data_IF_185480808382
#
_entry.id   IF_185480808382
#
_cell.length_a   1.000
_cell.length_b   1.000
_cell.length_c   1.000
_cell.angle_alpha   90.00
_cell.angle_beta   90.00
_cell.angle_gamma   90.00
#
_symmetry.space_group_name_H-M   'P 1'
#
loop_
_entity.id
_entity.type
_entity.pdbx_description
1 polymer ?
#
# COMPACT_ATOMS: atom_id res chain seq x y z
N UNK A 1 13.77 39.35 42.56
CA UNK A 1 13.13 38.21 44.01
C UNK A 1 11.72 38.24 43.63
N UNK A 2 11.07 37.53 43.80
CA UNK A 2 9.61 36.38 43.61
C UNK A 2 8.92 36.30 42.75
N UNK A 3 9.45 34.58 42.82
CA UNK A 3 8.09 33.75 41.95
C UNK A 3 6.88 34.25 42.63
N UNK A 4 5.51 33.72 42.01
CA UNK A 4 4.12 32.74 42.66
C UNK A 4 3.68 32.04 41.29
N UNK A 5 3.05 30.86 41.82
CA UNK A 5 2.91 29.68 41.42
C UNK A 5 1.47 30.11 40.92
N UNK A 6 0.81 29.86 39.74
CA UNK A 6 -0.74 29.44 39.05
C UNK A 6 -0.90 28.76 38.07
N UNK A 7 -1.79 27.78 38.35
CA UNK A 7 -2.33 26.73 37.39
C UNK A 7 -2.45 26.95 36.08
N UNK A 8 -2.50 26.16 35.01
CA UNK A 8 -2.98 26.53 33.90
C UNK A 8 -4.23 26.17 33.96
N UNK A 9 -4.74 27.68 32.90
CA UNK A 9 -6.18 27.98 32.93
C UNK A 9 -6.77 27.41 31.69
N UNK A 10 -6.86 26.32 31.58
CA UNK A 10 -8.16 25.28 30.28
C UNK A 10 -8.92 26.43 29.94
N UNK A 11 -8.81 26.96 28.59
CA UNK A 11 -9.58 27.86 27.46
C UNK A 11 -10.50 26.85 26.93
N UNK A 12 -11.51 26.50 27.46
CA UNK A 12 -12.69 25.61 26.60
C UNK A 12 -12.77 26.54 24.38
N UNK A 13 -12.94 25.41 24.12
CA UNK A 13 -13.84 25.00 23.18
C UNK A 13 -14.36 26.15 21.78
N UNK A 14 -13.31 25.70 21.27
CA UNK A 14 -13.97 26.08 19.81
C UNK A 14 -14.67 24.92 19.39
N UNK A 15 -15.84 24.40 19.95
CA UNK A 15 -16.98 23.67 19.65
C UNK A 15 -17.35 23.49 17.58
N UNK A 16 -16.09 22.34 17.56
CA UNK A 16 -16.42 21.62 16.55
C UNK A 16 -18.15 21.16 16.21
N UNK A 17 -18.80 21.38 15.66
CA UNK A 17 -20.55 21.35 15.43
C UNK A 17 -20.18 19.98 14.40
N UNK A 18 -20.36 18.64 15.11
CA UNK A 18 -20.92 17.73 15.11
C UNK A 18 -22.45 17.92 14.94
N UNK A 19 -23.03 17.62 14.02
CA UNK A 19 -24.45 17.27 13.77
C UNK A 19 -24.75 15.98 14.29
N UNK A 20 -25.77 16.11 15.38
CA UNK A 20 -26.34 14.96 16.04
C UNK A 20 -26.68 14.10 15.17
N UNK A 21 -26.58 13.03 15.69
CA UNK A 21 -26.81 11.44 15.10
C UNK A 21 -27.42 10.91 16.32
N UNK A 22 -28.20 10.43 15.66
CA UNK A 22 -29.51 9.81 16.63
C UNK A 22 -29.13 8.71 17.54
N UNK A 23 -28.89 7.98 18.77
CA UNK A 23 -28.69 7.26 19.71
C UNK A 23 -29.41 6.17 19.78
N UNK A 24 -29.70 5.34 18.49
CA UNK A 24 -30.18 3.86 18.14
C UNK A 24 -29.42 2.79 17.93
N UNK A 25 -28.42 3.03 17.51
CA UNK A 25 -27.62 2.26 16.67
C UNK A 25 -26.51 1.57 17.72
N UNK A 26 -26.20 1.28 18.96
CA UNK A 26 -25.45 0.55 19.64
C UNK A 26 -26.57 -0.96 19.95
N UNK A 27 -25.76 -1.75 19.00
CA UNK A 27 -26.70 -3.42 19.25
C UNK A 27 -25.38 -4.15 19.11
N UNK A 28 -25.04 -4.76 20.14
CA UNK A 28 -24.40 -5.90 20.25
C UNK A 28 -22.61 -6.40 20.02
N UNK A 29 -21.99 -6.70 21.14
CA UNK A 29 -20.88 -6.83 21.20
C UNK A 29 -21.20 -8.78 21.27
N UNK A 30 -20.53 -9.16 20.58
CA UNK A 30 -19.98 -11.29 20.74
C UNK A 30 -19.84 -11.42 19.60
N UNK A 31 -18.51 -11.85 19.20
CA UNK A 31 -18.36 -12.99 18.20
C UNK A 31 -16.89 -12.51 17.58
N UNK A 32 -15.40 -13.07 17.68
CA UNK A 32 -14.51 -12.82 17.00
C UNK A 32 -14.62 -13.36 15.60
N UNK A 33 -14.19 -12.67 14.73
CA UNK A 33 -13.59 -12.92 13.71
C UNK A 33 -12.81 -11.93 12.52
N UNK A 34 -11.34 -11.93 12.67
CA UNK A 34 -10.70 -10.81 11.43
C UNK A 34 -11.35 -11.27 10.05
N UNK A 35 -11.95 -10.84 9.44
CA UNK A 35 -12.55 -10.91 8.10
C UNK A 35 -13.28 -8.73 7.95
N UNK A 36 -12.18 -8.25 8.09
CA UNK A 36 -12.59 -6.81 7.64
C UNK A 36 -11.56 -5.55 7.27
N UNK A 37 -10.28 -6.12 7.63
CA UNK A 37 -9.49 -5.05 6.75
C UNK A 37 -9.23 -4.55 5.26
N UNK A 38 -10.29 -5.37 4.70
CA UNK A 38 -10.44 -4.91 3.09
C UNK A 38 -11.33 -3.76 2.43
N UNK A 39 -12.42 -3.26 3.68
CA UNK A 39 -13.42 -2.88 3.44
C UNK A 39 -12.77 -1.27 3.55
N UNK A 40 -12.32 -1.33 4.77
CA UNK A 40 -11.63 0.31 4.77
C UNK A 40 -10.05 0.56 4.13
N UNK A 41 -10.47 0.30 2.74
CA UNK A 41 -9.07 1.25 1.81
C UNK A 41 -10.31 1.78 0.65
N UNK A 42 -11.67 1.69 0.70
CA UNK A 42 -12.38 2.28 -0.38
C UNK A 42 -12.58 3.79 -0.59
N UNK A 43 -11.73 4.62 0.72
CA UNK A 43 -12.45 6.22 0.51
C UNK A 43 -11.26 6.99 0.22
N UNK A 44 -9.71 6.49 0.05
CA UNK A 44 -9.06 7.58 -0.02
C UNK A 44 -7.77 7.44 -2.12
N UNK A 45 -8.31 6.52 -2.50
CA UNK A 45 -7.78 6.64 -3.82
C UNK A 45 -8.35 7.70 -4.25
N UNK A 46 -8.71 8.44 -4.84
CA UNK A 46 -8.94 9.72 -6.07
C UNK A 46 -8.69 9.37 -7.14
N UNK A 47 -9.47 9.37 -7.82
CA UNK A 47 -9.24 8.84 -9.74
C UNK A 47 -9.68 7.58 -10.37
N UNK A 48 -11.23 7.14 -10.21
CA UNK A 48 -11.59 6.30 -11.87
C UNK A 48 -11.89 7.04 -12.93
N UNK A 49 -11.10 7.00 -14.03
CA UNK A 49 -11.34 7.33 -15.02
C UNK A 49 -11.60 5.85 -15.64
N UNK A 50 -13.18 6.26 -16.22
CA UNK A 50 -13.67 5.30 -16.91
C UNK A 50 -12.83 4.61 -17.98
N UNK A 51 -13.00 3.19 -17.98
CA UNK A 51 -12.16 1.83 -18.06
C UNK A 51 -10.83 2.04 -17.69
N UNK A 52 -11.07 2.17 -16.16
CA UNK A 52 -9.97 2.49 -15.30
C UNK A 52 -9.13 1.18 -15.05
N UNK A 53 -7.91 0.78 -14.64
CA UNK A 53 -6.89 0.32 -13.90
C UNK A 53 -7.43 0.02 -12.39
N UNK A 54 -7.63 -0.84 -12.46
CA UNK A 54 -8.45 -1.10 -10.74
C UNK A 54 -7.51 -1.67 -9.65
N UNK A 55 -6.63 -0.52 -8.61
CA UNK A 55 -5.47 -0.74 -8.22
C UNK A 55 -5.49 -1.93 -7.22
N UNK A 56 -6.68 -2.22 -6.61
CA UNK A 56 -7.29 -2.72 -5.57
C UNK A 56 -7.04 -4.27 -5.97
N UNK A 57 -7.87 -4.83 -7.68
CA UNK A 57 -7.25 -5.82 -8.34
C UNK A 57 -6.03 -6.16 -8.71
N UNK A 58 -5.47 -4.83 -9.30
CA UNK A 58 -3.60 -4.91 -9.51
C UNK A 58 -2.83 -5.51 -8.19
N UNK A 59 -3.00 -4.72 -6.59
CA UNK A 59 -3.02 -5.05 -5.63
C UNK A 59 -3.01 -7.07 -5.43
N UNK A 60 -4.01 -7.26 -5.19
CA UNK A 60 -4.50 -8.61 -5.64
C UNK A 60 -3.65 -9.49 -6.16
N UNK A 61 -3.70 -9.08 -7.48
CA UNK A 61 -2.73 -9.64 -8.41
C UNK A 61 -1.32 -9.88 -8.35
N UNK A 62 -0.71 -8.99 -7.92
CA UNK A 62 0.76 -9.05 -7.21
C UNK A 62 0.94 -9.82 -6.16
N UNK A 63 -0.28 -9.76 -4.94
CA UNK A 63 0.21 -10.97 -3.78
C UNK A 63 -0.49 -11.94 -4.29
N UNK A 64 -0.77 -12.49 -5.16
CA UNK A 64 -1.35 -13.86 -5.44
C UNK A 64 -0.09 -15.01 -5.03
N UNK A 65 -0.06 -16.23 -4.93
CA UNK A 65 0.87 -17.28 -4.94
C UNK A 65 1.20 -17.21 -6.85
N UNK A 66 2.34 -17.25 -6.47
CA UNK A 66 3.57 -17.11 -7.65
C UNK A 66 3.54 -18.55 -8.08
N UNK A 67 2.88 -18.56 -9.57
CA UNK A 67 2.64 -20.27 -9.61
C UNK A 67 2.64 -21.63 -8.51
N UNK A 68 1.69 -21.19 -7.51
CA UNK A 68 1.01 -21.80 -6.60
C UNK A 68 2.17 -22.34 -5.24
N UNK A 69 3.14 -21.51 -5.49
CA UNK A 69 4.41 -21.70 -4.55
C UNK A 69 3.93 -20.69 -3.49
N UNK A 70 5.14 -20.60 -2.34
CA UNK A 70 4.91 -20.24 -0.70
C UNK A 70 5.50 -18.59 -1.14
N UNK A 71 5.81 -17.84 -2.16
CA UNK A 71 5.76 -16.58 -2.86
C UNK A 71 5.15 -15.94 -3.76
N UNK A 72 4.77 -14.91 -3.63
CA UNK A 72 3.92 -14.43 -4.30
C UNK A 72 4.34 -13.66 -5.77
N UNK A 73 3.93 -13.41 -6.36
CA UNK A 73 4.51 -12.32 -7.50
C UNK A 73 5.32 -11.13 -6.86
N UNK A 74 5.25 -10.46 -6.22
CA UNK A 74 5.71 -9.54 -5.44
C UNK A 74 6.79 -9.58 -4.69
N UNK A 75 6.53 -10.85 -3.96
CA UNK A 75 7.50 -11.54 -3.02
C UNK A 75 9.14 -11.81 -3.72
N UNK A 76 8.52 -12.67 -4.85
CA UNK A 76 9.40 -13.13 -6.05
C UNK A 76 10.11 -12.11 -6.61
N UNK A 77 9.19 -10.98 -7.10
CA UNK A 77 10.29 -9.96 -7.80
C UNK A 77 10.78 -9.21 -6.71
N UNK A 78 11.21 -9.30 -4.91
CA UNK A 78 11.93 -8.48 -3.81
C UNK A 78 13.08 -9.31 -4.30
N UNK A 79 13.38 -10.59 -4.27
CA UNK A 79 14.50 -11.27 -4.62
C UNK A 79 15.14 -11.33 -5.88
N UNK A 80 14.59 -10.60 -7.18
CA UNK A 80 15.71 -10.42 -7.92
C UNK A 80 15.79 -9.09 -8.27
N UNK A 81 15.24 -7.75 -8.03
CA UNK A 81 15.86 -6.82 -7.68
C UNK A 81 15.79 -6.05 -5.88
N UNK A 82 16.51 -6.48 -5.41
CA UNK A 82 16.76 -6.31 -4.08
C UNK A 82 17.40 -5.11 -4.08
N UNK A 83 17.15 -4.15 -4.56
CA UNK A 83 18.36 -2.86 -5.01
C UNK A 83 17.43 -1.82 -4.49
N UNK A 84 16.17 -1.87 -4.94
CA UNK A 84 15.37 -1.09 -4.78
C UNK A 84 14.46 -1.10 -3.32
N UNK A 85 15.26 -1.86 -2.44
CA UNK A 85 14.55 -2.42 -1.29
C UNK A 85 16.20 -2.36 -0.21
N UNK A 86 17.00 -1.56 -0.74
CA UNK A 86 18.10 -1.11 -0.03
C UNK A 86 19.00 -1.87 0.40
N UNK A 87 19.08 -3.02 -0.59
CA UNK A 87 19.97 -4.40 -0.23
C UNK A 87 20.89 -4.48 -1.52
N UNK A 88 22.16 -4.40 -0.82
CA UNK A 88 22.83 -4.56 -2.32
C UNK A 88 23.17 -6.01 -2.93
N UNK A 89 22.27 -7.11 -2.34
CA UNK A 89 22.25 -8.31 -3.27
C UNK A 89 21.40 -9.04 -2.82
N UNK A 90 20.82 -10.29 -3.57
CA UNK A 90 19.94 -11.16 -3.11
C UNK A 90 20.22 -12.26 -1.65
N UNK A 91 21.76 -11.86 -1.27
CA UNK A 91 22.37 -12.36 0.09
C UNK A 91 21.96 -11.44 1.26
N UNK A 92 22.29 -11.00 0.99
CA UNK A 92 22.18 -9.54 2.07
C UNK A 92 20.56 -8.96 2.46
N UNK A 93 19.69 -9.43 1.54
CA UNK A 93 18.48 -9.16 1.57
C UNK A 93 17.85 -10.87 2.60
N UNK A 94 18.28 -11.87 1.99
CA UNK A 94 17.71 -13.10 2.23
C UNK A 94 18.17 -13.06 4.39
N UNK A 95 19.70 -12.57 4.15
CA UNK A 95 20.19 -12.64 5.81
C UNK A 95 19.08 -12.18 6.55
N UNK A 96 18.47 -10.67 6.19
CA UNK A 96 17.28 -10.04 7.09
C UNK A 96 16.23 -10.68 6.72
N UNK A 97 15.55 -11.11 5.75
CA UNK A 97 14.00 -11.84 5.16
C UNK A 97 14.54 -13.03 4.87
N UNK A 98 14.41 -14.14 6.26
CA UNK A 98 14.91 -15.48 5.82
C UNK A 98 14.16 -16.32 5.63
N UNK A 99 11.98 -15.98 4.90
CA UNK A 99 11.15 -16.74 4.83
C UNK A 99 10.42 -16.17 3.71
N UNK A 100 9.58 -16.96 2.51
CA UNK A 100 8.58 -16.38 2.02
C UNK A 100 7.79 -15.55 2.44
N UNK A 101 7.14 -15.52 3.83
CA UNK A 101 6.40 -14.94 4.08
C UNK A 101 6.79 -13.81 4.53
N UNK A 102 8.33 -13.42 5.15
CA UNK A 102 8.72 -12.22 5.13
C UNK A 102 8.68 -11.42 3.93
N UNK A 103 9.53 -12.05 2.64
CA UNK A 103 9.72 -11.73 1.24
C UNK A 103 8.31 -10.88 1.20
N UNK A 104 7.27 -11.69 0.99
CA UNK A 104 5.82 -11.47 0.64
C UNK A 104 5.38 -10.16 1.36
N UNK A 105 5.35 -10.20 2.35
CA UNK A 105 4.97 -8.95 3.40
C UNK A 105 5.82 -7.93 2.80
N UNK A 106 7.26 -7.87 2.86
CA UNK A 106 8.16 -6.81 2.07
C UNK A 106 7.30 -6.35 1.27
N UNK A 107 7.61 -7.12 0.00
CA UNK A 107 6.74 -6.82 -1.62
C UNK A 107 5.27 -6.52 -1.09
N UNK A 108 5.05 -6.83 -0.40
CA UNK A 108 3.14 -6.42 -0.05
C UNK A 108 3.26 -4.74 0.88
N UNK A 109 3.71 -4.72 1.56
CA UNK A 109 3.75 -3.39 1.95
C UNK A 109 4.47 -2.21 0.85
N UNK A 110 5.43 -2.42 0.29
CA UNK A 110 6.43 -1.68 -0.74
C UNK A 110 4.76 -1.75 -1.57
N UNK A 111 4.14 -2.37 -1.94
CA UNK A 111 3.17 -1.82 -3.08
C UNK A 111 1.70 -1.52 -2.98
N UNK A 112 1.84 -1.75 -1.79
CA UNK A 112 0.86 -0.50 -0.63
C UNK A 112 0.98 1.15 -0.46
N UNK A 113 2.72 0.89 -0.06
CA UNK A 113 3.08 2.55 -0.24
C UNK A 113 3.08 3.23 -1.75
N UNK A 114 3.98 2.64 -2.57
CA UNK A 114 3.50 3.29 -4.47
C UNK A 114 2.41 3.17 -4.78
N UNK A 115 1.35 2.46 -4.41
CA UNK A 115 0.07 2.25 -5.18
C UNK A 115 -0.72 3.75 -4.29
N UNK A 116 -0.26 3.56 -3.39
CA UNK A 116 -0.81 5.32 -2.26
C UNK A 116 -0.23 6.44 -2.50
N UNK A 117 0.50 6.47 -2.49
CA UNK A 117 1.46 7.85 -2.34
C UNK A 117 2.34 7.95 -4.02
N UNK A 118 2.53 7.15 -4.90
CA UNK A 118 2.97 6.93 -5.72
C UNK A 118 2.41 7.80 -7.09
N UNK A 119 2.79 8.49 -7.65
CA UNK A 119 2.51 9.37 -9.41
C UNK A 119 2.24 7.95 -9.82
N UNK A 120 1.34 8.29 -10.96
CA UNK A 120 0.55 7.35 -11.49
C UNK A 120 1.05 7.76 -13.19
N UNK A 121 1.88 7.02 -14.19
CA UNK A 121 1.75 7.28 -14.74
C UNK A 121 1.57 5.65 -16.20
N UNK A 122 0.97 6.20 -17.38
CA UNK A 122 1.16 5.27 -17.91
C UNK A 122 1.76 5.29 -19.82
N UNK A 123 2.11 4.14 -19.96
CA UNK A 123 2.45 4.06 -21.51
C UNK A 123 2.24 3.39 -22.08
N UNK A 124 2.26 2.85 -23.61
CA UNK A 124 1.72 1.70 -24.36
C UNK A 124 3.20 1.62 -25.52
N UNK A 125 3.54 0.45 -25.70
CA UNK A 125 4.53 0.37 -26.82
C UNK A 125 5.33 -1.20 -26.75
N UNK A 126 5.96 -1.81 -27.72
CA UNK A 126 6.96 -3.30 -27.53
C UNK A 126 6.05 -3.84 -26.72
N UNK A 127 6.56 -4.20 -25.68
CA UNK A 127 6.31 -5.51 -25.00
C UNK A 127 4.83 -5.43 -24.36
N UNK A 128 4.58 -4.31 -24.46
CA UNK A 128 3.35 -3.86 -23.42
C UNK A 128 2.28 -3.03 -24.83
N UNK A 129 1.69 -3.87 -25.73
CA UNK A 129 1.26 -3.17 -27.09
C UNK A 129 -0.07 -2.78 -26.42
N UNK A 130 -1.38 -3.26 -25.06
CA UNK A 130 -2.29 -3.07 -24.82
C UNK A 130 -2.13 -1.99 -23.34
N UNK A 131 -0.54 -1.33 -23.04
CA UNK A 131 0.27 -0.66 -22.20
C UNK A 131 0.06 -0.96 -20.70
N UNK A 132 0.66 -0.07 -20.08
CA UNK A 132 1.08 -0.47 -18.77
C UNK A 132 0.89 1.12 -17.91
N UNK A 133 0.47 0.81 -16.61
CA UNK A 133 0.55 1.55 -15.21
C UNK A 133 1.80 1.54 -14.82
N UNK A 134 2.45 2.45 -14.38
CA UNK A 134 3.43 2.38 -13.66
C UNK A 134 3.28 3.31 -12.40
N UNK A 135 3.28 3.00 -10.89
CA UNK A 135 3.23 4.03 -9.70
C UNK A 135 4.52 4.43 -9.21
N UNK A 136 5.22 5.43 -9.24
CA UNK A 136 6.39 6.08 -8.86
C UNK A 136 6.69 7.07 -7.66
N UNK A 137 7.47 6.32 -6.68
CA UNK A 137 7.32 7.33 -5.37
C UNK A 137 8.70 8.28 -5.65
N UNK A 138 8.42 9.50 -4.83
CA UNK A 138 9.45 10.39 -4.87
C UNK A 138 10.88 9.59 -4.56
N UNK A 139 10.81 8.74 -3.79
CA UNK A 139 12.50 8.37 -3.96
C UNK A 139 12.92 7.26 -4.98
N UNK A 140 12.09 7.44 -6.18
CA UNK A 140 12.63 6.49 -7.52
C UNK A 140 12.16 5.57 -7.55
N UNK A 141 11.65 5.17 -6.47
CA UNK A 141 11.12 3.27 -6.03
C UNK A 141 9.57 3.11 -6.93
N UNK A 142 9.47 1.85 -7.81
CA UNK A 142 8.22 2.38 -8.34
C UNK A 142 7.72 0.17 -8.49
N UNK A 143 6.48 0.26 -9.43
CA UNK A 143 5.99 -0.86 -9.57
C UNK A 143 4.69 -0.56 -10.51
N UNK A 144 5.16 -1.95 -11.89
CA UNK A 144 4.30 -1.83 -12.46
C UNK A 144 3.23 -2.74 -12.91
N UNK A 145 2.63 -2.62 -13.27
CA UNK A 145 1.34 -3.12 -14.10
C UNK A 145 0.84 -3.25 -15.39
N UNK A 146 0.68 -4.24 -16.22
CA UNK A 146 -0.75 -3.98 -17.39
C UNK A 146 -1.74 -3.41 -16.91
N UNK A 147 -2.44 -2.73 -18.08
CA UNK A 147 -3.65 -2.01 -17.99
C UNK A 147 -4.89 -2.98 -17.27
N UNK A 148 -4.72 -4.50 -17.98
CA UNK A 148 -5.45 -5.51 -17.08
C UNK A 148 -5.06 -5.68 -15.72
N UNK A 149 -4.12 -5.07 -15.20
CA UNK A 149 -3.94 -5.23 -13.46
C UNK A 149 -2.75 -6.46 -13.15
N UNK A 150 -2.26 -7.10 -14.27
CA UNK A 150 -1.21 -8.37 -14.31
C UNK A 150 -0.03 -7.54 -13.71
N UNK A 151 0.60 -7.87 -12.85
CA UNK A 151 1.66 -7.52 -12.42
C UNK A 151 3.08 -8.10 -12.81
N UNK A 152 3.58 -6.79 -13.32
CA UNK A 152 4.91 -6.75 -14.03
C UNK A 152 6.26 -7.06 -12.90
N UNK A 153 6.44 -5.71 -12.46
CA UNK A 153 7.52 -5.98 -11.33
C UNK A 153 8.11 -4.66 -11.00
N UNK A 154 8.82 -4.77 -9.85
CA UNK A 154 9.38 -3.46 -9.09
C UNK A 154 10.43 -2.97 -10.09
N UNK A 155 10.04 -1.96 -10.15
CA UNK A 155 11.49 -0.83 -10.76
C UNK A 155 11.68 0.21 -9.83
N UNK A 156 12.72 0.83 -10.55
CA UNK A 156 13.43 1.99 -9.74
C UNK A 156 14.00 2.85 -10.45
N UNK A 157 14.59 4.23 -10.61
CA UNK A 157 15.43 5.08 -11.08
C UNK A 157 16.56 5.30 -9.93
N UNK A 158 17.56 4.75 -10.19
CA UNK A 158 18.88 4.55 -9.33
C UNK A 158 19.38 6.25 -9.70
#
# INVERSE_FOLDING_TARGET
>A
MRNLNGTPTATEEGTLAFGSLPLWFIGGNAGATQVGASTKLLGETGQVAKGGFDAVGAFKNATSPFKGGNLTNAGRAVTKHPEYFGFESTEALMKVYRSPNALNNLGSSTLKDILRKGVRTTGAGGRYPNGWVTYTLPNGNAASWGLDGTFIGFRGIK
#
